data_IF_953343918414
#
_entry.id   IF_953343918414
#
_cell.length_a   1.000
_cell.length_b   1.000
_cell.length_c   1.000
_cell.angle_alpha   90.00
_cell.angle_beta   90.00
_cell.angle_gamma   90.00
#
_symmetry.space_group_name_H-M   'P 1'
#
loop_
_entity.id
_entity.type
_entity.pdbx_description
1 polymer ?
#
# COMPACT_ATOMS: atom_id res chain seq x y z
N UNK A 1 -83.58 -19.54 88.99
CA UNK A 1 -82.85 -19.65 87.59
C UNK A 1 -82.06 -18.48 86.86
N UNK A 2 -81.35 -17.61 87.37
CA UNK A 2 -80.11 -17.70 86.84
C UNK A 2 -79.24 -18.54 85.67
N UNK A 3 -78.89 -17.39 85.30
CA UNK A 3 -77.18 -17.03 86.35
C UNK A 3 -77.24 -15.22 85.37
N UNK A 4 -77.09 -14.15 86.68
CA UNK A 4 -76.40 -12.99 86.22
C UNK A 4 -75.25 -12.91 86.44
N UNK A 5 -74.36 -12.31 85.43
CA UNK A 5 -73.03 -12.95 85.76
C UNK A 5 -72.27 -11.55 85.78
N UNK A 6 -71.92 -11.22 87.55
CA UNK A 6 -71.33 -10.08 87.76
C UNK A 6 -69.83 -9.96 86.83
N UNK A 7 -69.88 -8.89 86.25
CA UNK A 7 -68.87 -8.79 85.40
C UNK A 7 -68.21 -7.47 86.29
N UNK A 8 -67.50 -8.34 86.94
CA UNK A 8 -66.06 -7.88 87.98
C UNK A 8 -65.63 -6.61 87.14
N UNK A 9 -65.26 -5.45 87.59
CA UNK A 9 -65.11 -4.90 86.82
C UNK A 9 -63.22 -4.48 86.86
N UNK A 10 -62.60 -4.88 85.64
CA UNK A 10 -61.29 -4.95 85.11
C UNK A 10 -60.73 -3.58 85.67
N UNK A 11 -59.59 -3.40 86.31
CA UNK A 11 -58.63 -2.28 86.82
C UNK A 11 -58.95 -1.61 85.58
N UNK A 12 -59.13 -0.32 84.87
CA UNK A 12 -59.00 0.55 84.07
C UNK A 12 -57.24 0.74 84.20
N UNK A 13 -56.65 0.79 82.95
CA UNK A 13 -55.29 1.14 82.90
C UNK A 13 -54.31 -0.07 82.37
N UNK A 14 -55.27 -1.63 81.83
CA UNK A 14 -54.33 -2.51 81.09
C UNK A 14 -54.86 -2.44 79.77
N UNK A 15 -55.26 -1.15 79.28
CA UNK A 15 -55.63 -1.26 77.79
C UNK A 15 -54.68 -0.23 77.15
N UNK A 16 -54.32 -0.86 75.89
CA UNK A 16 -53.21 -0.45 75.09
C UNK A 16 -52.39 0.54 75.06
N UNK A 17 -50.77 0.24 76.45
CA UNK A 17 -49.90 0.54 76.58
C UNK A 17 -48.86 0.12 75.48
N UNK A 18 -48.42 0.74 75.05
CA UNK A 18 -46.89 0.43 73.66
C UNK A 18 -45.87 0.69 74.21
N UNK A 19 -45.14 -0.69 74.38
CA UNK A 19 -43.80 -0.50 74.39
C UNK A 19 -42.98 -0.12 73.29
N UNK A 20 -41.59 0.55 73.64
CA UNK A 20 -40.95 1.31 72.70
C UNK A 20 -40.50 0.15 71.81
N UNK A 21 -40.23 -0.52 70.43
CA UNK A 21 -39.66 -0.93 70.29
C UNK A 21 -38.45 -0.89 69.60
N UNK A 22 -37.11 -1.11 70.22
CA UNK A 22 -35.96 -1.15 69.43
C UNK A 22 -35.76 -2.06 68.26
N UNK A 23 -34.22 -1.72 67.78
CA UNK A 23 -33.74 -2.88 66.92
C UNK A 23 -33.53 -4.09 67.17
N UNK A 24 -33.46 -4.68 68.58
CA UNK A 24 -33.79 -5.96 69.23
C UNK A 24 -35.02 -6.20 70.23
N UNK A 25 -35.72 -5.35 69.86
CA UNK A 25 -37.32 -5.86 70.68
C UNK A 25 -37.70 -4.12 71.84
N UNK A 26 -38.15 -4.59 72.61
CA UNK A 26 -38.70 -3.41 73.57
C UNK A 26 -37.70 -2.98 74.80
N UNK A 27 -37.94 -1.59 74.76
CA UNK A 27 -36.89 -1.27 76.21
C UNK A 27 -36.98 -2.03 77.27
N UNK A 28 -36.05 -2.58 77.86
CA UNK A 28 -35.70 -3.67 79.01
C UNK A 28 -35.92 -2.34 80.40
N UNK A 29 -35.90 -1.46 80.03
CA UNK A 29 -35.53 -0.43 80.76
C UNK A 29 -37.12 0.70 81.11
N UNK A 30 -38.06 0.34 80.01
CA UNK A 30 -39.70 1.27 80.04
C UNK A 30 -39.97 -0.15 80.75
N UNK A 31 -39.77 -1.36 80.30
CA UNK A 31 -40.25 -2.89 80.75
C UNK A 31 -40.25 -2.74 82.41
N UNK A 32 -39.49 -2.69 82.87
CA UNK A 32 -38.69 -3.15 84.08
C UNK A 32 -39.34 -2.27 85.45
N UNK A 33 -39.53 -0.88 84.45
CA UNK A 33 -40.21 -0.02 85.49
C UNK A 33 -41.76 -0.17 85.29
N UNK A 34 -42.40 -0.54 84.53
CA UNK A 34 -43.75 -0.91 83.99
C UNK A 34 -44.02 -1.97 85.21
N UNK A 35 -43.11 -2.89 84.97
CA UNK A 35 -43.45 -3.96 86.21
C UNK A 35 -43.01 -4.01 87.19
N UNK A 36 -42.92 -3.19 87.95
CA UNK A 36 -42.00 -2.81 89.49
C UNK A 36 -43.71 -1.97 89.60
N UNK A 37 -44.44 -0.75 88.68
CA UNK A 37 -45.20 -0.05 89.09
C UNK A 37 -46.40 -0.79 89.12
N UNK A 38 -46.60 -1.75 88.23
CA UNK A 38 -47.36 -2.63 88.27
C UNK A 38 -47.72 -3.88 89.83
N UNK A 39 -46.68 -4.30 89.93
CA UNK A 39 -46.63 -5.18 91.13
C UNK A 39 -46.71 -4.03 92.64
N UNK A 40 -45.87 -2.64 92.36
CA UNK A 40 -46.95 -2.16 93.30
C UNK A 40 -48.05 -1.71 93.81
N UNK A 41 -48.72 -1.66 92.75
CA UNK A 41 -49.98 -1.27 92.13
C UNK A 41 -51.14 -2.38 92.69
N UNK A 42 -50.64 -3.79 92.56
CA UNK A 42 -51.26 -5.07 92.92
C UNK A 42 -50.86 -5.01 94.65
N UNK A 43 -50.02 -4.73 95.14
CA UNK A 43 -49.53 -4.80 96.25
C UNK A 43 -50.36 -3.59 97.12
N UNK A 44 -50.94 -2.41 96.51
CA UNK A 44 -51.72 -1.41 96.72
C UNK A 44 -53.08 -2.13 97.24
N UNK A 45 -53.32 -2.87 95.93
CA UNK A 45 -54.92 -3.31 95.79
C UNK A 45 -55.24 -4.24 96.75
N UNK A 46 -54.37 -5.28 97.33
CA UNK A 46 -53.60 -6.25 98.01
C UNK A 46 -54.18 -5.63 99.62
N UNK A 47 -53.56 -4.99 99.99
CA UNK A 47 -53.41 -4.16 101.55
C UNK A 47 -55.27 -3.30 101.79
N UNK A 48 -55.49 -3.06 100.67
CA UNK A 48 -57.01 -2.13 100.55
C UNK A 48 -58.02 -3.33 100.72
N UNK A 49 -58.12 -4.60 99.93
CA UNK A 49 -58.77 -6.27 100.00
C UNK A 49 -58.48 -5.97 101.46
N UNK A 50 -56.90 -6.29 102.21
CA UNK A 50 -57.05 -6.96 103.78
C UNK A 50 -57.44 -6.18 104.41
N UNK A 51 -57.94 -4.89 104.39
CA UNK A 51 -58.27 -3.77 105.28
C UNK A 51 -59.71 -3.87 105.16
N UNK A 52 -60.41 -3.82 103.69
CA UNK A 52 -61.81 -4.37 104.05
C UNK A 52 -62.30 -5.58 104.40
N UNK A 53 -61.73 -6.58 104.37
CA UNK A 53 -61.68 -8.21 105.10
C UNK A 53 -61.57 -7.63 106.36
N UNK A 54 -60.68 -7.22 107.16
CA UNK A 54 -60.76 -7.07 108.85
C UNK A 54 -61.65 -6.01 108.99
N UNK A 55 -62.21 -5.00 108.29
CA UNK A 55 -63.79 -4.21 108.42
C UNK A 55 -64.86 -5.51 108.03
N UNK A 56 -64.85 -6.10 107.32
CA UNK A 56 -66.16 -7.10 107.64
C UNK A 56 -65.94 -7.98 108.46
N UNK A 57 -64.76 -8.50 109.51
CA UNK A 57 -64.88 -8.90 110.55
C UNK A 57 -65.27 -8.19 111.95
N UNK A 58 -64.93 -7.03 111.62
CA UNK A 58 -65.26 -6.05 112.82
C UNK A 58 -66.92 -6.16 112.69
N UNK A 59 -67.33 -5.76 111.68
CA UNK A 59 -69.02 -5.55 111.50
C UNK A 59 -69.19 -7.33 111.70
N UNK A 60 -69.12 -8.23 111.81
CA UNK A 60 -69.60 -9.63 111.71
C UNK A 60 -69.63 -9.97 113.67
N UNK A 61 -68.06 -9.39 114.01
CA UNK A 61 -68.07 -9.49 115.65
C UNK A 61 -69.25 -8.23 116.38
N UNK A 62 -69.70 -7.38 115.57
CA UNK A 62 -70.19 -6.33 116.02
C UNK A 62 -71.94 -7.29 116.35
N UNK A 63 -72.09 -7.99 115.19
CA UNK A 63 -73.21 -8.19 115.04
C UNK A 63 -73.72 -9.90 115.48
N UNK A 64 -72.68 -10.34 116.00
CA UNK A 64 -72.76 -11.56 117.21
C UNK A 64 -72.60 -11.00 118.46
N UNK A 65 -72.06 -9.80 118.77
CA UNK A 65 -72.26 -9.20 120.03
C UNK A 65 -73.46 -9.02 120.69
N UNK A 66 -74.37 -7.92 119.43
CA UNK A 66 -75.68 -7.68 119.68
C UNK A 66 -76.38 -8.59 119.23
N UNK A 67 -76.25 -9.88 119.13
CA UNK A 67 -77.26 -10.82 118.47
C UNK A 67 -77.35 -11.85 120.31
N UNK A 68 -75.97 -11.70 120.70
CA UNK A 68 -75.62 -12.55 122.07
C UNK A 68 -76.70 -11.43 123.15
N UNK A 69 -76.35 -10.37 123.27
CA UNK A 69 -77.33 -9.45 124.02
C UNK A 69 -78.71 -9.27 124.06
N UNK A 70 -79.31 -9.83 122.55
CA UNK A 70 -80.64 -9.98 122.74
C UNK A 70 -80.95 -11.41 123.17
N UNK A 71 -79.94 -12.57 122.65
CA UNK A 71 -80.27 -13.71 123.56
C UNK A 71 -80.42 -13.78 124.96
N UNK A 72 -79.70 -13.17 125.84
CA UNK A 72 -79.16 -13.13 127.28
C UNK A 72 -80.95 -12.14 127.49
N UNK A 73 -81.40 -10.83 126.96
CA UNK A 73 -82.15 -10.65 127.16
C UNK A 73 -83.51 -11.45 126.68
N UNK A 74 -83.78 -12.02 125.99
CA UNK A 74 -84.46 -13.54 125.70
C UNK A 74 -84.86 -14.38 127.04
N UNK A 75 -83.36 -14.90 127.19
CA UNK A 75 -83.04 -15.65 128.66
C UNK A 75 -84.11 -15.06 129.91
N UNK A 76 -83.69 -13.76 130.28
CA UNK A 76 -84.07 -12.75 131.43
C UNK A 76 -85.64 -13.27 130.98
N UNK A 77 -85.96 -12.60 129.78
CA UNK A 77 -87.57 -12.38 129.70
C UNK A 77 -88.24 -14.03 129.86
N UNK A 78 -87.75 -15.43 129.85
CA UNK A 78 -88.17 -16.34 129.81
C UNK A 78 -88.31 -16.86 131.35
N UNK A 79 -86.96 -16.71 132.37
CA UNK A 79 -86.84 -16.95 133.13
C UNK A 79 -87.83 -15.88 134.47
N UNK A 80 -88.40 -15.10 133.75
CA UNK A 80 -89.36 -13.66 134.43
C UNK A 80 -90.54 -14.52 134.05
N UNK A 81 -91.08 -15.11 132.73
CA UNK A 81 -92.06 -15.93 132.58
C UNK A 81 -92.02 -17.34 133.40
N UNK A 82 -91.39 -18.22 133.36
CA UNK A 82 -91.32 -19.17 134.16
C UNK A 82 -91.12 -19.23 135.49
N UNK A 83 -91.13 -17.92 136.42
CA UNK A 83 -91.69 -17.87 137.04
C UNK A 83 -92.52 -18.47 137.95
N UNK A 84 -92.64 -19.34 139.15
CA UNK A 84 -94.04 -19.91 139.31
C UNK A 84 -94.99 -19.48 140.23
N UNK A 85 -96.05 -18.71 139.99
CA UNK A 85 -96.64 -17.60 141.06
C UNK A 85 -97.55 -18.20 141.73
N UNK A 86 -96.61 -18.60 143.17
CA UNK A 86 -97.96 -18.59 144.54
C UNK A 86 -98.58 -18.19 144.66
N UNK A 87 -99.72 -18.32 144.05
CA UNK A 87 -101.07 -17.38 144.49
C UNK A 87 -102.20 -17.63 145.66
N UNK A 88 -102.12 -17.37 146.91
CA UNK A 88 -102.59 -18.02 147.92
C UNK A 88 -104.08 -17.77 148.12
N UNK A 89 -105.08 -18.40 148.74
CA UNK A 89 -106.89 -18.67 148.25
C UNK A 89 -107.05 -17.55 148.57
N UNK A 90 -107.05 -16.53 147.71
CA UNK A 90 -108.17 -15.31 148.49
C UNK A 90 -109.85 -15.51 148.12
N UNK A 91 -110.55 -14.72 148.90
CA UNK A 91 -111.85 -15.15 148.43
C UNK A 91 -111.95 -15.22 146.95
N UNK A 92 -112.97 -16.26 146.98
CA UNK A 92 -113.52 -16.53 145.38
C UNK A 92 -114.65 -14.95 144.67
N UNK A 93 -115.03 -14.43 145.86
CA UNK A 93 -116.01 -13.26 145.83
C UNK A 93 -115.32 -11.76 145.53
N UNK A 94 -114.05 -11.59 146.00
CA UNK A 94 -112.97 -10.92 145.68
C UNK A 94 -111.77 -11.02 144.86
N UNK A 95 -111.94 -12.58 144.72
CA UNK A 95 -110.81 -12.86 143.56
C UNK A 95 -111.60 -12.25 141.70
N UNK A 96 -113.23 -12.15 142.01
CA UNK A 96 -113.57 -11.23 140.77
C UNK A 96 -113.08 -10.17 140.52
N UNK A 97 -113.04 -9.24 141.68
CA UNK A 97 -112.90 -7.95 141.60
C UNK A 97 -111.22 -7.57 141.61
N UNK A 98 -110.21 -8.57 141.99
CA UNK A 98 -108.83 -8.66 141.65
C UNK A 98 -108.44 -8.69 140.18
N UNK A 99 -109.10 -9.84 139.66
CA UNK A 99 -109.42 -10.74 138.33
C UNK A 99 -109.66 -9.35 137.20
N UNK A 100 -110.66 -8.39 137.85
CA UNK A 100 -110.74 -7.25 136.95
C UNK A 100 -110.03 -6.77 136.90
N UNK A 101 -109.51 -5.83 138.18
CA UNK A 101 -108.44 -5.19 138.50
C UNK A 101 -107.09 -5.77 137.99
N UNK A 102 -106.85 -6.73 137.71
CA UNK A 102 -105.61 -7.24 137.31
C UNK A 102 -105.62 -7.15 135.59
N UNK A 103 -107.21 -7.30 135.02
CA UNK A 103 -107.75 -7.40 133.67
C UNK A 103 -107.28 -6.12 132.96
N UNK A 104 -108.22 -4.98 134.14
CA UNK A 104 -107.83 -3.52 133.68
C UNK A 104 -106.15 -3.22 133.88
N UNK A 105 -105.38 -3.73 134.39
CA UNK A 105 -104.09 -3.06 134.92
C UNK A 105 -103.04 -3.75 133.53
N UNK A 106 -103.71 -5.06 133.42
CA UNK A 106 -103.05 -6.00 132.14
C UNK A 106 -103.57 -5.28 130.88
N UNK A 107 -104.40 -5.34 130.84
CA UNK A 107 -104.92 -3.88 129.60
C UNK A 107 -104.66 -2.46 129.26
N UNK A 108 -104.48 -1.75 129.99
CA UNK A 108 -103.40 -0.86 130.00
C UNK A 108 -102.03 -0.69 130.34
N UNK A 109 -101.19 -2.00 130.63
CA UNK A 109 -100.47 -2.00 130.36
C UNK A 109 -100.10 -2.77 128.80
N UNK A 110 -101.23 -3.72 128.54
CA UNK A 110 -100.93 -4.34 126.64
C UNK A 110 -101.16 -2.73 126.04
N UNK A 111 -101.91 -1.94 126.15
CA UNK A 111 -102.18 -0.73 125.31
C UNK A 111 -100.72 -0.09 125.60
N UNK A 112 -100.41 0.14 126.95
CA UNK A 112 -98.59 0.80 127.01
C UNK A 112 -97.49 -0.01 125.85
N UNK A 113 -97.91 -1.57 126.15
CA UNK A 113 -96.55 -1.88 125.12
C UNK A 113 -96.81 -1.97 123.77
N UNK A 114 -98.66 -2.08 122.97
CA UNK A 114 -98.25 -1.98 121.84
C UNK A 114 -98.50 -0.49 121.60
N UNK A 115 -98.57 0.61 122.08
CA UNK A 115 -98.57 1.77 121.87
C UNK A 115 -96.80 2.62 121.79
N UNK A 116 -95.80 1.74 122.87
CA UNK A 116 -94.50 1.85 122.93
C UNK A 116 -93.86 1.24 121.93
N UNK A 117 -94.41 0.00 121.64
CA UNK A 117 -94.06 -0.82 119.99
C UNK A 117 -94.72 -0.09 118.83
N UNK A 118 -95.64 0.94 118.78
CA UNK A 118 -96.30 1.25 117.47
C UNK A 118 -95.21 2.07 117.22
N UNK A 119 -95.05 2.90 118.40
CA UNK A 119 -93.64 4.13 118.74
C UNK A 119 -92.55 3.40 118.42
N UNK A 120 -92.27 2.42 118.47
CA UNK A 120 -90.72 1.74 118.29
C UNK A 120 -90.74 1.52 116.35
N UNK A 121 -91.95 0.53 116.13
CA UNK A 121 -91.97 0.46 114.29
C UNK A 121 -92.14 1.74 113.48
N UNK A 122 -92.71 2.57 113.92
CA UNK A 122 -92.40 4.17 113.21
C UNK A 122 -91.27 4.79 113.35
N UNK A 123 -90.30 4.51 114.63
CA UNK A 123 -89.24 5.34 114.34
C UNK A 123 -88.20 4.42 113.88
N UNK A 124 -88.24 3.50 113.54
CA UNK A 124 -87.67 2.57 112.89
C UNK A 124 -88.07 2.50 111.82
N UNK A 125 -89.38 2.27 111.27
CA UNK A 125 -89.65 3.06 109.37
C UNK A 125 -89.02 3.92 109.00
N UNK A 126 -89.55 5.23 110.20
CA UNK A 126 -88.87 6.94 109.54
C UNK A 126 -87.13 6.49 109.82
N UNK A 127 -86.74 5.89 110.34
CA UNK A 127 -84.98 6.01 110.40
C UNK A 127 -84.38 4.89 108.99
N UNK A 128 -85.84 4.06 108.55
CA UNK A 128 -85.58 3.44 107.36
C UNK A 128 -85.99 3.86 105.91
N UNK A 129 -86.65 4.51 106.09
CA UNK A 129 -87.26 5.42 104.93
C UNK A 129 -86.28 6.98 104.94
N UNK A 130 -85.91 7.06 106.01
CA UNK A 130 -84.28 8.51 105.92
C UNK A 130 -83.07 7.40 105.64
N UNK A 131 -82.86 5.78 105.72
CA UNK A 131 -81.45 5.97 105.06
C UNK A 131 -81.90 5.51 103.81
N UNK A 132 -83.34 5.15 103.51
CA UNK A 132 -83.50 4.84 101.71
C UNK A 132 -83.50 6.06 101.08
N UNK A 133 -83.96 7.12 101.45
CA UNK A 133 -84.07 8.80 100.81
C UNK A 133 -81.96 9.28 101.26
N UNK A 134 -81.29 8.99 102.22
CA UNK A 134 -79.62 9.03 102.06
C UNK A 134 -78.68 8.24 100.97
N UNK A 135 -79.52 6.96 101.29
CA UNK A 135 -78.65 6.07 99.87
C UNK A 135 -78.79 6.54 98.74
N UNK A 136 -80.82 6.68 98.07
CA UNK A 136 -80.91 7.28 96.87
C UNK A 136 -80.12 8.24 96.20
N UNK A 137 -80.31 9.53 97.42
CA UNK A 137 -79.47 10.97 97.30
C UNK A 137 -77.82 10.75 96.72
N UNK A 138 -76.96 9.33 97.75
CA UNK A 138 -75.73 8.75 97.27
C UNK A 138 -75.63 8.35 96.37
N UNK A 139 -76.63 7.52 95.87
CA UNK A 139 -76.79 6.89 94.25
C UNK A 139 -76.50 7.64 93.43
N UNK A 140 -77.16 8.64 93.62
CA UNK A 140 -77.87 9.91 92.38
C UNK A 140 -76.95 10.55 91.82
N UNK A 141 -75.59 10.94 93.35
CA UNK A 141 -74.68 11.82 93.19
C UNK A 141 -73.67 11.26 92.96
N UNK A 142 -73.02 9.76 92.95
CA UNK A 142 -72.21 8.56 92.58
C UNK A 142 -72.63 8.32 90.57
N UNK A 143 -73.56 8.25 90.20
CA UNK A 143 -74.33 8.62 89.36
C UNK A 143 -73.89 9.56 88.85
N UNK A 144 -74.16 10.68 89.07
CA UNK A 144 -74.18 11.56 88.58
C UNK A 144 -72.29 12.39 88.38
N UNK A 145 -71.45 11.77 88.99
CA UNK A 145 -70.24 11.90 89.22
C UNK A 145 -69.55 11.13 88.76
N UNK A 146 -70.06 9.83 88.24
CA UNK A 146 -69.59 8.91 87.07
C UNK A 146 -69.93 9.36 85.37
N UNK A 147 -70.93 9.98 85.25
CA UNK A 147 -71.33 10.60 84.06
C UNK A 147 -70.55 11.73 84.33
N UNK A 148 -70.36 12.65 84.81
CA UNK A 148 -69.00 13.69 84.85
C UNK A 148 -68.02 13.24 84.64
N UNK A 149 -67.34 12.33 84.87
CA UNK A 149 -65.88 12.00 85.08
C UNK A 149 -66.11 10.66 83.47
N UNK A 150 -67.31 10.32 83.10
CA UNK A 150 -67.09 10.12 81.49
C UNK A 150 -66.98 10.72 80.56
N UNK A 151 -68.09 11.90 80.67
CA UNK A 151 -67.92 13.22 79.36
C UNK A 151 -66.35 13.75 79.85
N UNK A 152 -65.82 13.77 80.78
CA UNK A 152 -64.51 14.29 80.79
C UNK A 152 -63.48 13.24 80.65
N UNK A 153 -63.31 12.49 80.36
CA UNK A 153 -62.86 11.33 79.59
C UNK A 153 -62.91 11.01 78.50
N UNK A 154 -64.21 11.15 77.55
CA UNK A 154 -64.71 11.48 76.87
C UNK A 154 -64.15 12.88 75.75
N UNK A 155 -63.96 13.83 76.44
CA UNK A 155 -63.78 14.91 76.26
C UNK A 155 -62.27 15.26 76.13
N UNK A 156 -61.01 14.65 76.78
CA UNK A 156 -59.95 14.40 76.73
C UNK A 156 -59.01 13.43 75.87
N UNK A 157 -60.09 12.26 75.63
CA UNK A 157 -59.84 11.27 74.41
C UNK A 157 -60.40 12.07 73.36
N UNK A 158 -61.11 12.70 72.71
CA UNK A 158 -60.95 13.75 71.55
C UNK A 158 -60.05 14.68 71.21
N UNK A 159 -59.90 15.64 72.68
CA UNK A 159 -58.59 16.49 72.18
C UNK A 159 -57.29 16.00 71.90
N UNK A 160 -57.05 14.33 72.60
CA UNK A 160 -56.14 13.46 72.25
C UNK A 160 -55.65 13.38 71.02
N UNK A 161 -57.21 12.60 70.58
CA UNK A 161 -57.39 11.95 68.95
C UNK A 161 -56.91 13.83 68.13
N UNK A 162 -57.50 14.75 68.26
CA UNK A 162 -57.65 15.97 67.59
C UNK A 162 -56.28 16.16 67.38
N UNK A 163 -55.47 16.43 68.51
CA UNK A 163 -53.99 16.59 68.15
C UNK A 163 -52.94 15.78 67.59
N UNK A 164 -53.18 14.46 68.13
CA UNK A 164 -52.97 13.39 67.14
C UNK A 164 -53.00 13.55 65.57
N UNK A 165 -54.33 13.82 65.59
CA UNK A 165 -54.35 14.28 64.07
C UNK A 165 -53.72 15.17 63.48
N UNK A 166 -53.91 16.34 63.92
CA UNK A 166 -52.86 17.90 63.67
C UNK A 166 -51.42 17.28 63.85
N UNK A 167 -50.72 16.48 64.52
CA UNK A 167 -49.62 16.20 64.41
C UNK A 167 -49.06 15.11 63.43
N UNK A 168 -50.10 14.30 62.97
CA UNK A 168 -49.95 13.32 61.99
C UNK A 168 -50.15 13.54 60.48
N UNK A 169 -50.67 14.74 60.23
CA UNK A 169 -50.85 15.91 58.87
C UNK A 169 -49.84 16.56 58.82
N UNK A 170 -49.34 17.31 60.30
CA UNK A 170 -47.99 18.10 59.60
C UNK A 170 -46.82 17.27 59.62
N UNK A 171 -46.90 15.83 60.01
CA UNK A 171 -45.78 15.03 59.81
C UNK A 171 -45.58 14.34 58.37
N UNK A 172 -46.93 14.54 57.53
CA UNK A 172 -47.52 14.16 55.86
C UNK A 172 -47.13 15.02 55.45
N UNK A 173 -47.17 16.78 55.56
CA UNK A 173 -46.98 17.69 54.79
C UNK A 173 -45.14 18.00 54.82
N UNK A 174 -44.56 18.24 56.05
CA UNK A 174 -43.37 18.17 56.48
C UNK A 174 -42.46 17.22 55.48
N UNK A 175 -42.56 15.42 55.89
CA UNK A 175 -42.22 14.50 55.19
C UNK A 175 -42.34 14.64 53.38
N UNK A 176 -43.85 15.56 52.86
CA UNK A 176 -43.90 15.43 51.58
C UNK A 176 -43.27 16.36 50.92
N UNK A 177 -43.00 17.93 51.71
CA UNK A 177 -41.76 18.78 51.33
C UNK A 177 -41.09 18.35 51.47
N UNK A 178 -40.11 17.69 52.09
CA UNK A 178 -39.17 16.92 52.12
C UNK A 178 -38.60 16.52 51.04
N UNK A 179 -40.20 15.03 50.46
CA UNK A 179 -39.20 14.28 49.49
C UNK A 179 -39.29 15.32 48.41
N UNK A 180 -40.69 16.95 48.27
CA UNK A 180 -40.21 17.27 46.90
C UNK A 180 -39.31 18.37 46.72
N UNK A 181 -38.62 18.32 47.95
CA UNK A 181 -37.54 19.10 47.58
C UNK A 181 -36.05 18.28 47.16
N UNK A 182 -36.12 17.17 48.43
CA UNK A 182 -35.04 16.22 47.60
C UNK A 182 -35.43 16.13 45.83
N UNK A 183 -36.51 15.78 45.56
CA UNK A 183 -36.79 15.57 44.19
C UNK A 183 -36.73 16.86 43.62
N UNK A 184 -36.75 17.93 43.24
CA UNK A 184 -36.11 19.22 43.43
C UNK A 184 -34.94 19.09 42.81
N UNK A 185 -33.64 19.30 44.19
CA UNK A 185 -32.53 19.01 44.18
C UNK A 185 -32.06 18.00 42.72
N UNK A 186 -32.23 17.00 43.03
CA UNK A 186 -32.02 15.73 42.50
C UNK A 186 -32.43 16.14 40.53
N UNK A 187 -33.41 16.33 40.36
CA UNK A 187 -33.49 17.24 38.91
C UNK A 187 -32.16 18.30 38.95
N UNK A 188 -32.00 19.22 40.07
CA UNK A 188 -31.55 20.11 39.22
C UNK A 188 -29.67 19.61 39.42
N UNK A 189 -29.54 18.90 40.26
CA UNK A 189 -27.91 17.99 39.71
C UNK A 189 -27.86 16.98 38.60
N UNK A 190 -28.83 16.25 38.46
CA UNK A 190 -28.96 15.71 37.14
C UNK A 190 -29.17 16.72 36.00
N UNK A 191 -29.67 17.85 35.97
CA UNK A 191 -29.75 18.80 34.90
C UNK A 191 -28.03 19.27 34.72
N UNK A 192 -28.02 20.05 36.06
CA UNK A 192 -26.08 20.42 36.21
C UNK A 192 -24.92 19.33 35.42
N UNK A 193 -25.28 17.93 35.55
CA UNK A 193 -24.76 17.02 35.09
C UNK A 193 -25.12 16.76 33.76
N UNK A 194 -26.06 16.87 33.00
CA UNK A 194 -25.97 16.64 31.69
C UNK A 194 -25.58 17.94 30.73
N UNK A 195 -25.85 19.00 31.51
CA UNK A 195 -24.96 20.16 31.01
C UNK A 195 -23.75 20.66 31.17
N UNK A 196 -22.89 19.91 31.79
CA UNK A 196 -21.43 19.47 32.15
C UNK A 196 -21.07 18.77 31.12
N UNK A 197 -21.47 17.36 31.27
CA UNK A 197 -21.31 16.71 30.38
C UNK A 197 -21.58 16.90 28.72
N UNK A 198 -22.56 17.74 28.47
CA UNK A 198 -22.84 18.46 26.65
C UNK A 198 -21.75 19.42 26.44
N UNK A 199 -21.62 20.11 27.79
CA UNK A 199 -20.40 21.32 27.44
C UNK A 199 -18.79 19.84 27.31
N UNK A 200 -18.64 19.41 28.28
CA UNK A 200 -17.32 18.28 27.85
C UNK A 200 -17.32 17.68 26.94
N UNK A 201 -18.67 17.01 26.14
CA UNK A 201 -18.52 16.58 24.71
C UNK A 201 -18.73 17.73 23.55
N UNK A 202 -19.25 18.60 23.72
CA UNK A 202 -19.06 19.91 22.37
C UNK A 202 -17.17 20.24 22.60
N UNK A 203 -16.53 20.33 23.84
CA UNK A 203 -15.27 20.94 23.67
C UNK A 203 -14.42 19.38 23.43
N UNK A 204 -15.22 18.12 23.27
CA UNK A 204 -13.94 17.26 22.94
C UNK A 204 -14.13 16.94 21.46
N UNK A 205 -15.55 17.59 20.85
CA UNK A 205 -15.91 17.31 19.67
C UNK A 205 -15.31 18.32 18.77
N UNK A 206 -15.04 19.58 19.26
CA UNK A 206 -14.31 20.94 18.57
C UNK A 206 -12.52 20.79 18.68
N UNK A 207 -12.37 20.03 19.88
CA UNK A 207 -10.66 19.68 19.45
C UNK A 207 -10.03 18.48 18.61
N UNK A 208 -11.09 17.26 18.57
CA UNK A 208 -10.90 16.56 17.83
C UNK A 208 -11.33 17.01 16.06
N UNK A 209 -12.07 17.86 16.13
CA UNK A 209 -12.51 18.15 14.79
C UNK A 209 -11.26 19.44 14.19
N UNK A 210 -10.94 20.11 15.51
CA UNK A 210 -9.18 21.15 15.18
C UNK A 210 -8.59 20.02 14.89
N UNK A 211 -8.00 18.70 15.51
CA UNK A 211 -6.83 18.22 15.35
C UNK A 211 -7.21 17.26 13.94
N UNK A 212 -8.13 17.12 13.50
CA UNK A 212 -8.73 16.52 11.66
C UNK A 212 -8.52 17.69 10.71
N UNK A 213 -8.80 19.00 11.49
CA UNK A 213 -8.55 19.89 10.39
C UNK A 213 -6.89 19.84 10.20
N UNK A 214 -5.95 20.35 11.37
CA UNK A 214 -4.55 20.63 11.30
C UNK A 214 -3.68 19.08 10.70
N UNK A 215 -3.86 18.01 11.31
CA UNK A 215 -3.75 16.80 10.09
C UNK A 215 -3.71 16.99 8.73
N UNK A 216 -5.21 17.60 8.21
CA UNK A 216 -5.47 17.66 6.91
C UNK A 216 -4.47 18.48 6.46
N UNK A 217 -4.52 19.71 7.15
CA UNK A 217 -3.59 20.79 6.74
C UNK A 217 -2.19 20.37 6.77
N UNK A 218 -1.64 19.47 7.35
CA UNK A 218 -0.64 18.87 7.31
C UNK A 218 -0.15 18.11 5.82
N UNK A 219 -1.06 17.08 5.65
CA UNK A 219 -0.96 16.61 4.22
C UNK A 219 -1.07 16.96 3.18
N UNK A 220 -1.77 17.88 3.49
CA UNK A 220 -1.77 18.84 2.30
C UNK A 220 -0.65 19.91 2.18
N UNK A 221 0.02 19.59 2.94
CA UNK A 221 1.25 20.66 2.93
C UNK A 221 2.39 19.63 2.26
N UNK A 222 2.25 18.47 3.31
CA UNK A 222 3.36 17.59 2.69
C UNK A 222 3.40 17.03 1.20
N UNK A 223 1.58 16.99 0.64
CA UNK A 223 1.79 16.35 -0.49
C UNK A 223 2.09 17.49 -1.35
N UNK A 224 1.58 19.15 -1.43
CA UNK A 224 1.92 19.92 -2.29
C UNK A 224 3.83 20.36 -2.05
N UNK A 225 4.50 20.42 -1.23
CA UNK A 225 6.11 20.05 -1.02
C UNK A 225 6.42 18.56 -1.74
N UNK A 226 6.09 17.43 -1.68
CA UNK A 226 6.71 16.64 -2.38
C UNK A 226 5.86 16.60 -3.83
N UNK A 227 4.88 17.11 -4.74
CA UNK A 227 4.67 17.45 -6.22
C UNK A 227 5.39 19.15 -6.39
N UNK A 228 5.84 19.67 -5.61
CA UNK A 228 6.59 20.87 -5.84
C UNK A 228 8.20 20.06 -5.68
N UNK A 229 9.00 19.64 -5.04
CA UNK A 229 10.12 18.83 -5.02
C UNK A 229 9.99 17.75 -6.13
N UNK A 230 9.35 16.74 -6.73
CA UNK A 230 9.06 16.29 -7.75
C UNK A 230 8.98 17.18 -9.27
N UNK A 231 8.43 18.15 -9.05
CA UNK A 231 8.57 18.81 -10.31
C UNK A 231 9.99 19.62 -10.75
N UNK A 232 10.23 20.14 -9.37
CA UNK A 232 11.66 20.75 -9.23
C UNK A 232 12.78 19.13 -10.33
N UNK A 233 12.70 18.59 -9.54
CA UNK A 233 13.67 17.27 -10.07
C UNK A 233 13.30 16.95 -10.99
N UNK A 234 12.18 16.84 -12.23
CA UNK A 234 11.42 16.83 -13.13
C UNK A 234 12.55 18.00 -14.12
N UNK A 235 12.09 19.30 -13.75
CA UNK A 235 13.23 20.19 -14.48
C UNK A 235 14.38 19.95 -14.59
N UNK A 236 14.84 19.75 -13.08
CA UNK A 236 16.65 19.70 -13.13
C UNK A 236 17.16 18.40 -13.98
N UNK A 237 16.73 17.44 -13.83
CA UNK A 237 16.97 16.19 -14.84
C UNK A 237 16.73 16.26 -16.66
N UNK A 238 15.63 16.95 -16.35
CA UNK A 238 15.44 17.60 -18.19
C UNK A 238 16.34 18.80 -18.62
N UNK A 239 16.66 19.40 -17.38
CA UNK A 239 17.88 20.61 -18.23
C UNK A 239 19.01 19.98 -18.07
N UNK A 240 19.61 19.07 -17.35
CA UNK A 240 20.71 18.13 -17.67
C UNK A 240 20.33 17.07 -18.85
N UNK A 241 19.36 16.52 -19.08
CA UNK A 241 19.30 16.22 -20.71
C UNK A 241 19.54 16.93 -21.90
N UNK A 242 18.95 17.92 -22.17
CA UNK A 242 19.25 19.13 -22.50
C UNK A 242 20.30 20.05 -23.16
N UNK A 243 21.31 19.78 -21.96
CA UNK A 243 22.05 19.95 -21.79
C UNK A 243 23.19 19.20 -22.61
N UNK A 244 22.89 18.09 -21.61
CA UNK A 244 23.85 16.64 -22.60
C UNK A 244 23.45 16.57 -24.06
N UNK A 245 22.18 16.17 -24.30
CA UNK A 245 21.89 16.22 -26.25
C UNK A 245 22.98 17.44 -26.83
N UNK A 246 22.57 19.36 -26.02
CA UNK A 246 23.16 20.07 -27.16
C UNK A 246 24.61 19.53 -26.84
N UNK A 247 25.13 19.11 -25.76
CA UNK A 247 26.56 18.57 -26.07
C UNK A 247 26.95 17.84 -27.22
N UNK A 248 26.06 16.69 -27.25
CA UNK A 248 26.35 15.71 -27.81
C UNK A 248 26.26 16.12 -29.36
N UNK A 249 25.48 16.40 -29.72
CA UNK A 249 25.09 17.61 -30.94
C UNK A 249 26.32 18.68 -31.89
N UNK A 250 26.82 18.82 -30.20
CA UNK A 250 27.95 19.74 -31.03
C UNK A 250 29.20 19.05 -31.12
N UNK A 251 29.56 17.96 -30.57
CA UNK A 251 30.20 17.07 -30.30
C UNK A 251 30.75 16.38 -32.21
N UNK A 252 28.97 15.76 -32.28
CA UNK A 252 28.81 15.28 -33.44
C UNK A 252 28.66 16.42 -35.00
N UNK A 253 28.30 17.50 -34.49
CA UNK A 253 28.21 18.41 -35.72
C UNK A 253 30.05 18.93 -35.88
N UNK A 254 30.71 19.16 -35.02
CA UNK A 254 32.66 19.24 -35.05
C UNK A 254 33.16 17.88 -35.83
N UNK A 255 32.65 16.72 -35.33
CA UNK A 255 33.38 15.62 -36.24
C UNK A 255 32.79 15.52 -37.58
N UNK A 256 31.13 15.64 -37.78
CA UNK A 256 30.60 16.14 -38.67
C UNK A 256 31.37 16.88 -39.87
N UNK A 257 32.33 18.34 -39.38
CA UNK A 257 33.11 19.38 -39.82
C UNK A 257 34.25 18.61 -39.82
N UNK A 258 34.90 18.15 -39.76
CA UNK A 258 35.85 17.42 -39.35
C UNK A 258 36.54 16.64 -40.38
N UNK A 259 35.28 15.12 -40.66
CA UNK A 259 35.31 14.24 -41.14
C UNK A 259 35.24 14.95 -42.90
N UNK A 260 34.19 16.72 -42.97
CA UNK A 260 33.89 17.03 -44.29
C UNK A 260 35.17 17.56 -44.71
N UNK A 261 35.79 18.40 -43.77
CA UNK A 261 37.61 18.77 -44.00
C UNK A 261 38.42 17.97 -44.51
N UNK A 262 38.61 16.91 -43.94
CA UNK A 262 39.58 15.75 -44.30
C UNK A 262 39.10 15.17 -45.40
N UNK A 263 38.16 14.94 -45.75
CA UNK A 263 37.44 14.66 -47.05
C UNK A 263 37.99 15.72 -48.24
N UNK A 264 37.83 17.10 -48.09
CA UNK A 264 38.27 18.66 -48.61
C UNK A 264 39.44 18.18 -49.10
N UNK A 265 40.09 18.17 -48.13
CA UNK A 265 42.22 18.02 -48.32
C UNK A 265 42.10 16.74 -49.42
N UNK A 266 41.48 15.81 -48.78
CA UNK A 266 42.00 14.94 -49.63
C UNK A 266 41.48 14.90 -51.12
N UNK A 267 40.36 15.45 -51.45
CA UNK A 267 40.06 15.49 -52.64
C UNK A 267 41.16 16.61 -53.84
N UNK A 268 41.09 17.67 -52.82
CA UNK A 268 42.62 18.39 -52.85
C UNK A 268 43.68 18.30 -53.54
N UNK A 269 43.95 17.47 -52.48
CA UNK A 269 45.70 16.38 -53.08
C UNK A 269 45.57 15.49 -53.82
N UNK A 270 44.07 14.74 -54.30
CA UNK A 270 43.75 14.17 -55.74
C UNK A 270 43.79 15.09 -56.87
N UNK A 271 43.31 16.35 -56.72
CA UNK A 271 43.12 17.05 -58.26
C UNK A 271 44.53 17.50 -58.42
N UNK A 272 45.39 17.78 -57.33
CA UNK A 272 46.75 18.34 -57.63
C UNK A 272 47.38 17.35 -58.18
N UNK A 273 47.71 16.08 -57.90
CA UNK A 273 47.68 14.52 -58.20
C UNK A 273 47.65 15.12 -59.69
N UNK A 274 46.18 15.16 -59.94
CA UNK A 274 45.91 14.32 -61.60
C UNK A 274 45.82 15.76 -62.37
N UNK A 275 46.44 17.06 -62.03
CA UNK A 275 46.65 18.22 -62.58
C UNK A 275 48.08 18.19 -62.52
N UNK A 276 49.29 17.36 -61.72
CA UNK A 276 50.74 17.21 -62.03
C UNK A 276 51.06 15.82 -63.38
N UNK A 277 50.01 15.04 -63.10
CA UNK A 277 49.87 14.36 -64.13
C UNK A 277 49.43 14.18 -65.21
N UNK A 278 48.43 15.54 -65.91
CA UNK A 278 48.46 15.97 -66.62
C UNK A 278 49.18 16.91 -67.76
N UNK A 279 50.12 17.23 -66.52
CA UNK A 279 51.12 18.48 -66.86
C UNK A 279 52.61 17.76 -67.46
N UNK A 280 52.59 16.06 -67.06
CA UNK A 280 53.76 15.12 -66.79
C UNK A 280 53.04 14.44 -68.55
N UNK A 281 51.91 14.25 -68.82
CA UNK A 281 51.22 13.62 -70.06
C UNK A 281 51.51 14.73 -71.04
N UNK A 282 51.10 15.68 -70.78
CA UNK A 282 51.72 17.38 -71.53
C UNK A 282 52.93 17.16 -72.54
N UNK A 283 53.83 16.89 -71.05
CA UNK A 283 55.40 17.04 -71.55
C UNK A 283 56.08 16.24 -72.20
N UNK A 284 55.64 15.26 -72.06
CA UNK A 284 55.41 13.78 -72.64
C UNK A 284 54.85 13.69 -74.09
N UNK A 285 54.06 14.11 -74.20
CA UNK A 285 53.34 14.06 -75.87
C UNK A 285 54.03 15.13 -76.43
N UNK A 286 54.93 16.95 -75.78
CA UNK A 286 55.58 17.18 -76.55
C UNK A 286 57.23 16.72 -77.09
N UNK A 287 57.69 16.12 -76.08
CA UNK A 287 58.88 15.29 -75.74
C UNK A 287 58.77 14.21 -76.51
N UNK A 288 58.01 13.82 -77.26
CA UNK A 288 57.51 12.66 -78.08
C UNK A 288 57.16 13.35 -79.61
N UNK A 289 56.81 14.33 -79.63
CA UNK A 289 56.60 15.06 -80.90
C UNK A 289 58.09 15.87 -81.15
N UNK A 290 58.79 16.07 -80.35
CA UNK A 290 59.88 16.35 -81.07
C UNK A 290 60.53 14.89 -81.46
N UNK A 291 60.17 14.07 -80.79
CA UNK A 291 61.24 12.67 -80.87
C UNK A 291 61.34 12.06 -82.57
N UNK A 292 59.60 12.46 -82.52
CA UNK A 292 58.98 12.14 -84.21
C UNK A 292 59.13 13.01 -85.20
N UNK A 293 59.63 14.45 -85.09
CA UNK A 293 60.00 15.24 -85.89
C UNK A 293 61.74 15.02 -86.18
N UNK A 294 62.42 14.81 -84.65
CA UNK A 294 63.69 14.19 -85.09
C UNK A 294 64.16 12.80 -85.63
N UNK A 295 63.07 12.15 -85.62
CA UNK A 295 62.93 10.48 -86.36
C UNK A 295 62.47 11.12 -87.62
N UNK A 296 61.94 11.90 -88.04
CA UNK A 296 61.06 12.30 -89.29
C UNK A 296 62.44 12.74 -89.94
N UNK A 297 63.21 13.73 -89.27
CA UNK A 297 64.11 14.63 -90.07
C UNK A 297 65.41 13.51 -90.24
N UNK A 298 65.46 12.55 -89.32
CA UNK A 298 66.96 11.61 -89.56
C UNK A 298 66.43 10.49 -90.37
N UNK A 299 65.41 10.12 -91.02
CA UNK A 299 65.09 9.65 -92.15
C UNK A 299 64.88 10.29 -93.26
N UNK A 300 64.64 11.35 -93.38
CA UNK A 300 65.03 12.24 -94.67
C UNK A 300 66.56 12.12 -94.85
N UNK A 301 67.08 12.56 -93.89
CA UNK A 301 69.02 12.58 -93.92
C UNK A 301 69.14 11.23 -94.79
N UNK A 302 68.86 10.17 -93.86
CA UNK A 302 68.86 8.86 -94.52
C UNK A 302 68.45 8.72 -96.07
N UNK A 303 67.08 9.19 -96.36
CA UNK A 303 67.04 8.99 -97.57
C UNK A 303 67.77 9.78 -99.08
N UNK A 304 68.56 10.80 -98.04
CA UNK A 304 69.06 11.89 -98.57
C UNK A 304 70.38 11.04 -98.83
N UNK A 305 70.94 10.73 -97.94
CA UNK A 305 72.56 10.00 -98.18
C UNK A 305 72.32 8.70 -98.25
N UNK A 306 71.04 8.34 -98.94
CA UNK A 306 71.12 7.23 -99.36
C UNK A 306 70.83 7.49 -101.15
N UNK A 307 70.24 8.60 -101.73
CA UNK A 307 70.32 9.39 -102.79
C UNK A 307 71.14 9.45 -103.98
N UNK A 308 72.29 10.65 -102.17
CA UNK A 308 73.62 10.77 -102.52
C UNK A 308 74.50 9.75 -103.09
N UNK A 309 74.38 8.27 -102.50
CA UNK A 309 74.98 7.47 -102.14
C UNK A 309 74.93 6.84 -103.51
N UNK A 310 73.46 6.73 -104.22
CA UNK A 310 73.39 5.81 -105.36
C UNK A 310 73.84 6.52 -106.27
N UNK A 311 73.77 8.39 -106.44
CA UNK A 311 74.32 9.33 -106.93
C UNK A 311 75.66 8.78 -107.42
N UNK A 312 76.66 8.64 -106.35
CA UNK A 312 77.95 8.51 -105.87
C UNK A 312 78.30 7.09 -106.96
N UNK A 313 77.23 6.22 -106.66
CA UNK A 313 77.46 4.49 -106.99
C UNK A 313 77.49 4.70 -108.47
N UNK A 314 76.60 5.73 -109.01
CA UNK A 314 76.35 6.06 -110.83
C UNK A 314 77.41 6.71 -111.39
N UNK A 315 78.05 7.16 -110.51
CA UNK A 315 79.32 7.94 -110.81
C UNK A 315 80.53 7.28 -110.74
N UNK A 316 80.63 6.25 -109.86
CA UNK A 316 81.67 4.97 -110.26
C UNK A 316 81.16 4.50 -111.06
N UNK A 317 80.31 3.72 -111.45
CA UNK A 317 79.99 3.30 -112.33
C UNK A 317 80.37 4.14 -113.93
N UNK A 318 79.60 5.31 -114.18
CA UNK A 318 80.10 5.75 -115.27
C UNK A 318 81.96 5.75 -115.46
N UNK A 319 82.57 6.18 -114.05
CA UNK A 319 83.81 6.11 -114.27
C UNK A 319 84.85 4.69 -114.71
N UNK A 320 83.92 3.50 -113.92
CA UNK A 320 83.98 2.16 -114.31
C UNK A 320 84.18 2.20 -115.73
N UNK A 321 82.43 2.26 -116.44
CA UNK A 321 82.86 2.05 -117.94
C UNK A 321 83.34 3.37 -118.50
N UNK A 322 83.87 4.61 -118.04
CA UNK A 322 84.93 5.19 -118.96
C UNK A 322 86.14 4.48 -119.15
N UNK A 323 86.84 3.86 -117.94
CA UNK A 323 87.94 3.47 -117.43
C UNK A 323 87.90 2.04 -118.91
N UNK A 324 86.87 1.40 -118.72
CA UNK A 324 86.53 -0.08 -119.71
C UNK A 324 86.29 0.80 -121.19
N UNK A 325 85.80 1.35 -121.52
CA UNK A 325 86.05 2.17 -122.39
C UNK A 325 87.75 2.57 -123.16
N UNK A 326 87.91 3.37 -122.33
CA UNK A 326 89.21 4.02 -122.49
C UNK A 326 90.39 2.56 -122.58
N UNK A 327 90.33 1.52 -122.30
CA UNK A 327 90.76 0.01 -122.23
C UNK A 327 90.75 -0.19 -123.57
N UNK A 328 89.10 -0.01 -124.45
CA UNK A 328 88.99 -1.06 -125.50
C UNK A 328 89.12 -0.04 -126.75
N UNK A 329 89.76 0.99 -126.59
CA UNK A 329 89.99 2.35 -127.29
C UNK A 329 91.78 2.03 -127.86
N UNK A 330 92.56 1.43 -126.25
CA UNK A 330 93.80 1.71 -126.16
C UNK A 330 93.82 0.00 -126.38
N UNK A 331 93.44 -1.24 -126.74
CA UNK A 331 92.77 -2.47 -127.00
C UNK A 331 93.29 -2.05 -128.89
N UNK A 332 92.12 -1.62 -129.60
CA UNK A 332 91.94 -1.31 -130.65
C UNK A 332 93.02 -0.34 -131.23
N UNK A 333 93.61 0.46 -130.55
CA UNK A 333 94.85 1.18 -131.04
C UNK A 333 96.21 0.10 -131.21
N UNK A 334 96.46 -0.79 -130.04
CA UNK A 334 97.10 -2.05 -130.28
C UNK A 334 96.58 -2.73 -131.23
N UNK A 335 95.76 -3.46 -131.54
CA UNK A 335 95.12 -4.08 -132.31
C UNK A 335 95.88 -3.58 -134.21
N UNK A 336 95.19 -1.99 -134.40
CA UNK A 336 95.94 -0.95 -135.66
C UNK A 336 97.03 -0.83 -135.76
N UNK A 337 98.24 -1.01 -134.55
CA UNK A 337 99.86 -0.50 -134.85
C UNK A 337 100.15 -2.72 -135.17
N UNK A 338 99.84 -3.09 -134.71
CA UNK A 338 100.07 -4.37 -134.86
C UNK A 338 99.48 -5.15 -136.91
N UNK A 339 98.26 -4.44 -137.06
CA UNK A 339 98.06 -4.81 -138.20
C UNK A 339 98.88 -3.77 -139.20
N UNK A 340 98.95 -2.89 -138.60
CA UNK A 340 99.81 -2.11 -139.66
C UNK A 340 101.21 -2.29 -139.82
N UNK A 341 102.23 -2.95 -138.58
CA UNK A 341 102.95 -3.76 -138.66
C UNK A 341 102.94 -4.92 -139.23
N UNK A 342 102.46 -5.87 -139.37
CA UNK A 342 102.25 -7.21 -140.02
C UNK A 342 101.85 -6.36 -141.53
N UNK A 343 101.01 -5.60 -141.75
CA UNK A 343 100.98 -5.29 -143.34
C UNK A 343 102.41 -4.62 -143.67
N UNK A 344 103.33 -3.85 -142.98
CA UNK A 344 104.79 -3.61 -142.93
C UNK A 344 105.69 -4.87 -143.75
N UNK A 345 105.82 -5.25 -142.86
CA UNK A 345 106.30 -7.03 -142.81
C UNK A 345 106.04 -7.76 -144.08
N UNK A 346 105.03 -8.01 -144.30
CA UNK A 346 104.28 -8.68 -145.47
C UNK A 346 104.88 -8.08 -146.43
N UNK A 347 104.88 -6.26 -146.98
CA UNK A 347 105.60 -5.59 -148.00
C UNK A 347 107.13 -5.78 -148.19
N UNK A 348 107.44 -5.95 -147.08
CA UNK A 348 109.28 -6.45 -146.93
C UNK A 348 109.24 -7.27 -147.91
N UNK A 349 108.85 -8.23 -147.06
CA UNK A 349 108.81 -9.96 -147.62
C UNK A 349 108.70 -9.92 -149.11
N UNK A 350 107.48 -9.52 -149.97
CA UNK A 350 107.58 -9.38 -151.16
C UNK A 350 108.94 -9.12 -151.66
N UNK A 351 108.80 -8.01 -150.95
CA UNK A 351 110.05 -6.59 -151.71
C UNK A 351 111.18 -7.54 -152.15
N UNK A 352 111.48 -8.60 -150.87
CA UNK A 352 113.07 -9.17 -150.72
C UNK A 352 112.82 -10.63 -151.62
N UNK A 353 111.42 -10.42 -152.29
CA UNK A 353 111.21 -12.11 -152.86
C UNK A 353 111.30 -11.92 -154.36
N UNK A 354 110.77 -10.15 -155.22
CA UNK A 354 111.07 -10.42 -156.15
C UNK A 354 112.08 -9.98 -156.14
N UNK A 355 113.17 -9.44 -155.39
CA UNK A 355 114.69 -9.12 -155.52
C UNK A 355 115.41 -10.45 -155.95
N UNK A 356 114.96 -11.56 -154.90
CA UNK A 356 115.18 -12.97 -154.92
C UNK A 356 114.72 -13.92 -156.60
N UNK A 357 114.06 -13.51 -156.98
CA UNK A 357 113.69 -13.56 -157.71
C UNK A 357 114.69 -13.24 -159.37
N UNK A 358 114.69 -11.19 -159.55
CA UNK A 358 115.73 -10.93 -160.30
C UNK A 358 116.47 -11.02 -160.39
N UNK A 359 117.83 -11.08 -159.60
CA UNK A 359 118.71 -11.77 -159.32
C UNK A 359 118.74 -13.13 -159.91
N UNK A 360 118.09 -14.13 -159.65
CA UNK A 360 118.42 -15.62 -160.38
C UNK A 360 117.61 -15.77 -161.67
N UNK A 361 116.61 -15.03 -162.34
CA UNK A 361 116.53 -14.27 -164.22
C UNK A 361 118.34 -13.54 -164.37
N UNK A 362 118.93 -12.97 -163.62
CA UNK A 362 120.16 -12.45 -164.17
C UNK A 362 120.75 -13.30 -164.28
N UNK A 363 121.33 -14.19 -162.94
CA UNK A 363 122.28 -15.44 -163.27
C UNK A 363 122.18 -16.33 -164.50
N UNK A 364 120.69 -16.38 -164.78
CA UNK A 364 120.63 -17.55 -166.03
C UNK A 364 120.78 -16.58 -167.25
N UNK A 365 120.54 -15.84 -167.15
CA UNK A 365 120.27 -14.86 -168.38
C UNK A 365 121.78 -14.47 -168.67
N UNK A 366 123.05 -14.51 -167.86
CA UNK A 366 124.28 -14.42 -167.90
C UNK A 366 124.57 -15.60 -168.35
N UNK A 367 125.03 -17.14 -167.56
CA UNK A 367 124.99 -17.95 -167.65
C UNK A 367 124.78 -18.71 -169.18
N UNK A 368 123.86 -18.64 -169.58
CA UNK A 368 123.10 -18.38 -171.31
C UNK A 368 124.17 -18.13 -172.45
N UNK A 369 124.82 -16.76 -171.90
CA UNK A 369 125.88 -16.32 -172.61
C UNK A 369 127.34 -17.12 -173.02
N UNK A 370 127.21 -17.58 -171.96
CA UNK A 370 128.81 -18.52 -171.89
C UNK A 370 128.37 -19.84 -172.63
N UNK A 371 127.09 -20.51 -172.34
CA UNK A 371 126.68 -22.09 -173.18
C UNK A 371 126.09 -22.20 -174.44
N UNK A 372 125.59 -20.86 -175.00
CA UNK A 372 124.98 -20.30 -176.09
C UNK A 372 126.02 -20.64 -177.69
N UNK A 373 126.94 -20.38 -176.75
CA UNK A 373 128.13 -20.63 -177.94
C UNK A 373 128.14 -22.12 -178.65
N UNK A 374 127.38 -23.10 -177.85
CA UNK A 374 126.93 -24.62 -178.35
C UNK A 374 126.01 -24.90 -178.01
N UNK A 375 125.20 -24.58 -179.29
CA UNK A 375 123.71 -25.11 -179.51
C UNK A 375 122.44 -25.20 -178.59
N UNK A 376 121.24 -24.73 -178.91
CA UNK A 376 120.89 -24.36 -180.11
C UNK A 376 121.32 -24.19 -180.95
N UNK A 377 120.50 -25.27 -182.20
CA UNK A 377 119.68 -26.04 -182.31
C UNK A 377 118.81 -26.36 -180.94
N UNK A 378 117.42 -26.63 -181.02
CA UNK A 378 116.66 -25.96 -181.65
C UNK A 378 115.10 -26.12 -181.19
N UNK A 379 114.01 -24.75 -181.23
CA UNK A 379 112.89 -25.31 -181.24
C UNK A 379 112.23 -25.14 -180.18
N UNK A 380 110.71 -24.88 -179.89
CA UNK A 380 110.11 -23.42 -180.65
C UNK A 380 108.47 -23.66 -179.88
N UNK A 381 108.19 -22.77 -179.49
CA UNK A 381 106.46 -22.28 -179.07
C UNK A 381 106.09 -22.69 -177.23
N UNK A 382 105.60 -21.55 -176.74
CA UNK A 382 104.17 -20.71 -176.37
C UNK A 382 102.92 -21.62 -176.34
N UNK A 383 101.88 -21.52 -175.60
CA UNK A 383 101.14 -19.94 -174.96
C UNK A 383 100.74 -19.74 -173.55
N UNK A 384 100.09 -18.84 -173.36
CA UNK A 384 99.06 -18.72 -171.48
C UNK A 384 98.00 -19.33 -171.74
N UNK A 385 96.86 -19.31 -170.57
CA UNK A 385 97.15 -18.27 -169.55
C UNK A 385 96.03 -18.48 -168.67
N UNK A 386 95.62 -17.54 -167.46
CA UNK A 386 95.03 -17.82 -166.03
C UNK A 386 93.56 -17.51 -165.60
N UNK A 387 92.61 -18.09 -165.30
CA UNK A 387 92.42 -16.98 -163.61
C UNK A 387 92.05 -17.94 -162.66
N UNK A 388 91.38 -17.08 -161.63
CA UNK A 388 90.98 -17.72 -160.11
C UNK A 388 90.13 -17.74 -159.20
N UNK A 389 89.92 -18.28 -157.76
CA UNK A 389 88.66 -18.64 -157.31
C UNK A 389 88.17 -18.17 -155.42
N UNK A 390 87.32 -17.49 -155.50
CA UNK A 390 86.62 -17.66 -154.16
C UNK A 390 86.64 -17.69 -152.62
N UNK A 391 86.17 -16.91 -151.62
CA UNK A 391 85.67 -18.00 -150.74
C UNK A 391 84.51 -18.37 -149.63
N UNK A 392 84.64 -19.06 -148.39
CA UNK A 392 83.57 -19.08 -147.70
C UNK A 392 83.25 -19.65 -146.09
N UNK A 393 82.66 -18.93 -144.97
CA UNK A 393 81.72 -20.04 -144.28
C UNK A 393 82.21 -20.48 -142.77
N UNK A 394 81.41 -21.00 -141.76
CA UNK A 394 80.61 -20.39 -140.93
C UNK A 394 80.43 -21.61 -139.74
N UNK A 395 79.57 -20.77 -139.02
CA UNK A 395 78.75 -21.72 -137.40
C UNK A 395 79.53 -21.78 -136.25
N UNK A 396 78.55 -23.14 -135.31
CA UNK A 396 77.97 -22.31 -133.79
C UNK A 396 77.81 -23.30 -132.96
N UNK A 397 77.07 -23.03 -131.35
CA UNK A 397 76.54 -23.32 -130.57
C UNK A 397 76.83 -24.57 -129.06
N UNK A 398 76.51 -24.92 -127.72
CA UNK A 398 75.05 -24.11 -127.31
C UNK A 398 75.12 -25.14 -125.83
N UNK A 399 74.12 -24.68 -124.55
CA UNK A 399 73.69 -25.57 -123.55
C UNK A 399 74.21 -25.37 -122.11
N UNK A 400 72.62 -25.76 -121.16
CA UNK A 400 72.98 -25.84 -119.47
C UNK A 400 72.92 -24.72 -118.36
N UNK A 401 72.25 -25.23 -116.86
CA UNK A 401 71.45 -25.97 -116.07
C UNK A 401 71.53 -25.35 -114.67
N UNK A 402 71.17 -24.78 -113.74
CA UNK A 402 69.36 -25.66 -112.80
C UNK A 402 69.26 -25.49 -111.94
N UNK A 403 68.60 -26.21 -110.70
CA UNK A 403 67.32 -25.84 -109.05
C UNK A 403 67.89 -25.92 -107.48
N UNK A 404 66.87 -26.01 -106.28
CA UNK A 404 66.83 -25.53 -105.53
C UNK A 404 66.63 -26.28 -104.20
N UNK A 405 65.76 -25.67 -103.03
CA UNK A 405 65.46 -26.09 -101.51
C UNK A 405 64.68 -25.27 -100.76
N UNK A 406 64.04 -25.82 -100.03
CA UNK A 406 63.19 -24.87 -98.45
C UNK A 406 62.96 -25.84 -96.83
N UNK A 407 62.19 -25.21 -96.44
CA UNK A 407 61.64 -26.07 -94.92
C UNK A 407 60.63 -25.28 -94.23
N UNK A 408 59.56 -25.85 -93.16
CA UNK A 408 58.38 -25.40 -92.82
C UNK A 408 57.87 -26.13 -91.46
N UNK A 409 57.17 -25.86 -90.87
CA UNK A 409 56.45 -26.33 -89.46
C UNK A 409 54.77 -26.21 -88.91
N UNK A 410 54.25 -26.86 -88.30
CA UNK A 410 52.57 -26.97 -87.99
C UNK A 410 52.01 -27.15 -86.44
N UNK A 411 51.20 -27.14 -86.20
CA UNK A 411 49.82 -27.23 -84.83
C UNK A 411 48.97 -27.71 -85.23
N UNK A 412 48.80 -28.77 -83.63
CA UNK A 412 47.71 -28.96 -82.64
C UNK A 412 47.59 -28.41 -81.55
N UNK A 413 46.20 -28.33 -80.85
CA UNK A 413 44.68 -29.00 -80.64
C UNK A 413 44.15 -28.83 -79.77
N UNK A 414 42.82 -29.26 -79.16
CA UNK A 414 42.27 -28.47 -78.19
C UNK A 414 41.21 -28.74 -77.22
N UNK A 415 40.73 -27.74 -76.35
CA UNK A 415 38.96 -28.30 -75.53
C UNK A 415 38.59 -28.93 -74.27
N UNK A 416 37.79 -28.27 -73.71
CA UNK A 416 36.84 -28.51 -72.87
C UNK A 416 36.39 -27.84 -72.26
N UNK A 417 34.97 -27.98 -71.91
CA UNK A 417 33.49 -26.82 -71.28
C UNK A 417 32.42 -27.60 -70.86
N UNK A 418 32.56 -27.58 -69.63
CA UNK A 418 31.39 -26.74 -69.38
C UNK A 418 30.89 -26.25 -67.88
N UNK A 419 30.91 -25.50 -67.21
CA UNK A 419 28.97 -24.16 -67.17
C UNK A 419 27.96 -25.52 -66.19
N UNK A 420 27.28 -24.70 -65.30
CA UNK A 420 26.71 -24.31 -63.96
C UNK A 420 25.85 -24.64 -63.22
N UNK A 421 25.56 -24.09 -61.80
CA UNK A 421 24.61 -24.26 -60.69
C UNK A 421 24.58 -22.70 -59.99
N UNK A 422 23.74 -21.95 -59.73
CA UNK A 422 22.52 -21.65 -59.13
C UNK A 422 22.49 -22.06 -57.98
N UNK A 423 21.83 -20.67 -57.53
CA UNK A 423 21.08 -20.06 -56.15
C UNK A 423 20.49 -21.59 -55.33
N UNK A 424 19.93 -20.96 -54.25
CA UNK A 424 19.45 -19.80 -53.95
C UNK A 424 20.16 -19.35 -51.86
N UNK A 425 19.24 -18.17 -51.38
CA UNK A 425 18.93 -17.71 -49.78
C UNK A 425 17.60 -18.09 -49.84
N UNK A 426 16.73 -17.79 -48.56
CA UNK A 426 16.63 -16.74 -47.95
C UNK A 426 16.64 -16.94 -46.42
N UNK A 427 16.09 -15.68 -46.06
CA UNK A 427 14.83 -15.11 -44.55
C UNK A 427 15.11 -14.89 -43.44
N UNK A 428 14.57 -14.48 -42.26
CA UNK A 428 14.72 -14.01 -41.57
C UNK A 428 13.16 -14.00 -40.27
N UNK A 429 12.98 -14.62 -39.50
CA UNK A 429 11.99 -14.09 -38.24
C UNK A 429 12.78 -15.00 -36.70
N UNK A 430 12.39 -14.50 -35.67
CA UNK A 430 11.78 -14.09 -34.89
C UNK A 430 10.59 -14.51 -34.60
N UNK A 431 10.04 -15.34 -33.46
CA UNK A 431 9.35 -15.57 -32.54
C UNK A 431 10.08 -15.62 -30.84
N UNK A 432 9.85 -15.49 -29.78
CA UNK A 432 10.37 -15.96 -28.95
C UNK A 432 9.06 -16.07 -27.62
N UNK A 433 8.58 -16.69 -27.28
CA UNK A 433 7.59 -17.25 -25.88
C UNK A 433 7.78 -17.39 -24.81
N UNK A 434 8.29 -16.45 -23.57
CA UNK A 434 8.40 -16.99 -22.72
C UNK A 434 7.32 -16.96 -21.48
N UNK A 435 7.20 -18.15 -20.88
CA UNK A 435 6.17 -18.22 -19.98
C UNK A 435 6.77 -17.74 -18.21
N UNK A 436 6.05 -17.63 -16.96
CA UNK A 436 6.21 -17.68 -16.36
C UNK A 436 5.02 -18.08 -15.07
N UNK A 437 5.45 -19.32 -13.91
CA UNK A 437 4.43 -19.34 -12.80
C UNK A 437 3.74 -18.70 -11.99
N UNK A 438 2.81 -18.63 -11.61
CA UNK A 438 2.55 -19.12 -10.20
C UNK A 438 2.15 -19.82 -9.56
N UNK A 439 1.45 -19.43 -8.55
CA UNK A 439 0.95 -20.73 -6.81
C UNK A 439 1.98 -20.47 -5.95
N UNK A 440 1.98 -20.47 -4.57
CA UNK A 440 0.79 -20.59 -3.92
C UNK A 440 1.26 -20.17 -2.33
N UNK A 441 0.26 -19.06 -2.07
CA UNK A 441 0.47 -18.45 -0.41
C UNK A 441 -0.40 -19.74 0.66
N UNK A 442 0.59 -20.25 1.43
CA UNK A 442 -0.26 -20.90 2.77
C UNK A 442 0.68 -20.54 3.90
N UNK A 443 0.05 -20.19 5.42
CA UNK A 443 -0.28 -20.55 6.89
C UNK A 443 1.50 -20.45 7.23
N UNK A 444 1.60 -19.76 7.80
CA UNK A 444 2.24 -19.54 9.18
C UNK A 444 1.59 -18.97 10.41
N UNK A 445 0.93 -19.62 11.52
CA UNK A 445 0.85 -19.52 12.81
C UNK A 445 1.37 -18.54 13.56
N UNK A 446 -0.06 -17.80 14.35
CA UNK A 446 0.06 -16.97 15.66
C UNK A 446 -0.36 -17.81 16.87
N UNK A 447 0.00 -17.64 17.97
CA UNK A 447 0.09 -17.79 18.96
C UNK A 447 0.28 -16.88 20.53
N UNK A 448 -0.42 -17.19 21.66
CA UNK A 448 0.09 -16.52 22.77
C UNK A 448 -0.21 -15.43 23.27
N UNK A 449 -1.65 -15.05 23.40
CA UNK A 449 -1.92 -13.86 24.81
C UNK A 449 -2.44 -14.89 26.13
N UNK A 450 -1.30 -13.97 26.90
CA UNK A 450 -1.33 -14.57 28.62
C UNK A 450 -2.56 -13.94 29.51
N UNK A 451 -3.49 -14.91 30.13
CA UNK A 451 -4.38 -14.29 30.99
C UNK A 451 -3.91 -13.14 31.91
N UNK A 452 -4.71 -12.28 32.44
CA UNK A 452 -4.53 -11.13 33.69
C UNK A 452 -5.48 -11.46 35.19
N UNK A 453 -4.99 -11.99 35.34
CA UNK A 453 -5.71 -12.61 36.92
C UNK A 453 -5.08 -11.29 37.67
N UNK A 454 -5.91 -10.61 38.86
CA UNK A 454 -5.55 -9.74 39.94
C UNK A 454 -6.51 -8.19 40.18
N UNK A 455 -7.91 -8.49 40.71
CA UNK A 455 -8.43 -7.71 41.22
C UNK A 455 -8.56 -7.65 42.38
N UNK A 456 -7.62 -6.42 43.10
CA UNK A 456 -7.57 -6.35 44.12
C UNK A 456 -8.51 -5.41 45.07
N UNK A 457 -8.68 -5.80 46.58
CA UNK A 457 -9.73 -5.43 47.26
C UNK A 457 -9.31 -4.10 47.33
N UNK A 458 -10.19 -3.11 47.47
CA UNK A 458 -10.31 -1.76 47.87
C UNK A 458 -10.52 -1.61 49.51
N UNK A 459 -9.36 -1.23 50.14
CA UNK A 459 -9.49 -1.36 51.49
C UNK A 459 -10.42 -0.23 52.45
N UNK A 460 -11.04 -0.16 53.63
CA UNK A 460 -11.77 1.00 53.79
C UNK A 460 -10.73 1.48 54.85
N UNK A 461 -11.04 2.65 54.94
CA UNK A 461 -10.42 3.91 55.93
C UNK A 461 -11.49 3.56 57.16
N UNK A 462 -10.77 3.67 58.11
CA UNK A 462 -11.90 3.64 59.70
C UNK A 462 -12.65 4.66 59.86
N UNK A 463 -13.07 4.88 60.65
CA UNK A 463 -13.86 6.37 61.54
C UNK A 463 -12.84 7.13 62.34
N UNK A 464 -13.00 8.44 61.98
CA UNK A 464 -12.47 9.58 62.68
C UNK A 464 -13.41 9.81 63.45
N UNK A 465 -13.00 10.23 64.92
CA UNK A 465 -13.76 10.53 65.52
C UNK A 465 -13.74 12.53 65.85
N UNK A 466 -15.38 13.22 65.84
CA UNK A 466 -15.55 14.03 66.45
C UNK A 466 -16.79 13.80 67.59
N UNK A 467 -16.85 14.33 68.75
CA UNK A 467 -16.94 15.54 69.09
C UNK A 467 -17.80 16.72 68.83
#
# INVERSE_FOLDING_TARGET
MSQRGEAVAAPEGAASQRFQITLRGYDKGQVDRFVAQAESGMAAATRERDQALAQIRDLAGQLHQTRAEFADLHAELTELRDRPRQLEKASFRDLGTMVDQILELSEKQGELLVNAAAERAAALEAQAEKALADARDLAERVRAAGEAAHDRSVQAANQVDEEAAQRAEQARADAEALIEAARAQAQQETETARASTHQELQQWQASVEREISDRRAAAERELNEQLTAAQAKMTDERSHAEQSAATLLAEAQQHAAEIRRRADEQQASHQQQLQLVQQEIQMRRQALAQLQSELDTGQQQLTQVRHDGDVAEREVAELLQQLGAVRQDLAGEIDRLEQTRTAADSAERHAKEVRARVQREAKRVADLAAAAVMAAAASNVQTGEYPQVGPPRQKPAPAAEEAPAPEAAQVPEPAYVPEPAQVPAPARSLFDPSPRNGQPEQHENGHGHPERNGGAVPAQPGPRAAE
#
